data_IF_871059172265
#
_entry.id   IF_871059172265
#
_cell.length_a   1.000
_cell.length_b   1.000
_cell.length_c   1.000
_cell.angle_alpha   90.00
_cell.angle_beta   90.00
_cell.angle_gamma   90.00
#
_symmetry.space_group_name_H-M   'P 1'
#
loop_
_entity.id
_entity.type
_entity.pdbx_description
1 polymer ?
#
# COMPACT_ATOMS: atom_id res chain seq x y z
N UNK A 1 0.69 17.28 24.26
CA UNK A 1 1.12 18.24 22.98
C UNK A 1 -0.32 18.24 21.92
N UNK A 2 -0.14 19.48 22.20
CA UNK A 2 -0.83 19.83 20.60
C UNK A 2 -0.32 19.72 18.73
N UNK A 3 -1.11 18.38 18.92
CA UNK A 3 -0.70 18.44 17.13
C UNK A 3 -1.27 19.80 16.50
N UNK A 4 0.05 20.05 16.11
CA UNK A 4 -0.90 21.49 14.87
C UNK A 4 -1.75 20.83 13.90
N UNK A 5 -2.36 21.36 13.65
CA UNK A 5 -3.58 20.99 12.40
C UNK A 5 -2.61 20.87 10.85
N UNK A 6 -3.03 20.13 10.01
CA UNK A 6 -2.52 19.74 8.84
C UNK A 6 -3.24 21.06 8.02
N UNK A 7 -2.11 21.73 7.49
CA UNK A 7 -2.31 23.47 7.04
C UNK A 7 -2.61 23.10 5.30
N UNK A 8 -1.99 21.63 4.79
CA UNK A 8 -1.75 21.49 3.21
C UNK A 8 -3.59 21.19 2.43
N UNK A 9 -3.50 21.44 1.32
CA UNK A 9 -4.52 20.50 0.65
C UNK A 9 -4.58 19.15 0.33
N UNK A 10 -5.93 18.96 0.95
CA UNK A 10 -6.08 17.11 1.19
C UNK A 10 -7.58 17.29 -0.08
N UNK A 11 -6.95 15.78 -1.11
CA UNK A 11 -7.73 15.82 -1.79
C UNK A 11 -7.84 13.68 -1.98
N UNK A 12 -9.09 13.65 -2.06
CA UNK A 12 -9.03 12.18 -2.21
C UNK A 12 -9.90 11.32 -3.39
N UNK A 13 -9.27 10.81 -4.02
CA UNK A 13 -9.88 9.62 -5.16
C UNK A 13 -10.28 8.44 -4.69
N UNK A 14 -11.64 8.22 -4.50
CA UNK A 14 -12.45 6.63 -4.57
C UNK A 14 -11.94 5.79 -5.12
N UNK A 15 -11.65 5.50 -6.65
CA UNK A 15 -10.63 4.96 -7.14
C UNK A 15 -9.25 5.27 -7.61
N UNK A 16 -8.41 4.21 -7.80
CA UNK A 16 -7.06 4.30 -8.67
C UNK A 16 -7.39 4.57 -10.22
N UNK A 17 -8.38 4.39 -10.24
CA UNK A 17 -8.63 4.86 -11.74
C UNK A 17 -8.83 6.26 -12.58
N UNK A 18 -8.02 6.74 -13.15
CA UNK A 18 -7.79 8.17 -13.78
C UNK A 18 -6.79 9.03 -12.98
N UNK A 19 -5.90 8.09 -11.98
CA UNK A 19 -4.93 9.51 -11.74
C UNK A 19 -4.12 9.55 -12.92
N UNK A 20 -3.66 10.87 -13.02
CA UNK A 20 -2.66 11.58 -13.81
C UNK A 20 -1.76 11.89 -12.93
N UNK A 21 -0.53 11.80 -13.37
CA UNK A 21 0.61 12.51 -13.38
C UNK A 21 0.88 13.71 -12.41
N UNK A 22 -0.03 14.82 -13.12
CA UNK A 22 0.18 16.27 -12.95
C UNK A 22 -1.00 16.01 -11.17
N UNK A 23 -1.73 14.93 -10.88
CA UNK A 23 -2.46 15.11 -9.67
C UNK A 23 -1.52 14.89 -8.94
N UNK A 24 -0.30 14.34 -8.92
CA UNK A 24 0.66 13.60 -7.99
C UNK A 24 1.88 14.23 -7.39
N UNK A 25 2.41 14.80 -8.84
CA UNK A 25 3.85 15.91 -8.55
C UNK A 25 3.90 17.01 -7.70
N UNK A 26 4.83 16.55 -6.54
CA UNK A 26 5.66 17.50 -5.47
C UNK A 26 4.51 17.14 -4.32
N UNK A 27 3.50 16.08 -4.43
CA UNK A 27 2.87 15.55 -3.43
C UNK A 27 2.66 14.51 -2.76
N UNK A 28 2.33 14.44 -0.93
CA UNK A 28 2.30 12.67 -0.62
C UNK A 28 1.06 12.30 -1.20
N UNK A 29 1.94 11.03 -1.67
CA UNK A 29 0.60 10.20 -1.75
C UNK A 29 0.29 9.15 -0.50
N UNK A 30 -1.26 8.85 -0.40
CA UNK A 30 -1.52 8.04 1.00
C UNK A 30 -2.20 6.87 -0.48
N UNK A 31 -1.92 5.73 -0.36
CA UNK A 31 -2.47 4.29 -1.08
C UNK A 31 -3.04 3.77 -0.13
N UNK A 32 -4.47 3.44 -0.29
CA UNK A 32 -5.45 2.88 0.62
C UNK A 32 -5.76 1.34 -0.39
N UNK A 33 -5.77 0.22 0.14
CA UNK A 33 -6.26 -1.17 -0.21
C UNK A 33 -6.45 -1.88 0.66
N UNK A 34 -8.04 -1.57 1.76
CA UNK A 34 -7.86 -1.68 3.26
C UNK A 34 -8.18 -3.66 3.15
N UNK A 35 -8.86 -4.02 2.24
CA UNK A 35 -8.84 -5.65 1.91
C UNK A 35 -8.56 -5.88 1.01
N UNK A 36 -7.21 -6.20 0.29
CA UNK A 36 -6.33 -6.61 1.74
C UNK A 36 -4.72 -5.83 1.45
N UNK A 37 -4.68 -5.71 0.33
CA UNK A 37 -3.22 -5.47 0.25
C UNK A 37 -2.09 -4.31 1.00
N UNK A 38 -2.81 -3.18 1.64
CA UNK A 38 -2.14 -2.20 2.04
C UNK A 38 -2.22 -2.93 3.84
N UNK A 39 -3.16 -3.31 4.28
CA UNK A 39 -3.46 -3.82 5.60
C UNK A 39 -2.16 -4.81 5.45
N UNK A 40 -1.93 -5.97 4.17
CA UNK A 40 -1.10 -6.95 4.31
C UNK A 40 0.65 -6.62 4.27
N UNK A 41 0.39 -5.59 4.00
CA UNK A 41 2.23 -4.60 3.17
C UNK A 41 2.23 -3.78 5.02
N UNK A 42 1.88 -3.08 5.93
CA UNK A 42 1.63 -3.03 6.84
C UNK A 42 2.07 -4.26 8.18
N UNK A 43 1.49 -5.30 8.01
CA UNK A 43 1.24 -6.37 8.67
C UNK A 43 2.87 -6.93 9.05
N UNK A 44 3.19 -6.95 7.65
CA UNK A 44 4.26 -8.16 7.10
C UNK A 44 5.71 -6.74 7.72
N UNK A 45 5.50 -5.74 7.00
CA UNK A 45 6.85 -4.93 7.52
C UNK A 45 6.53 -4.58 9.59
N UNK A 46 5.21 -4.58 10.26
CA UNK A 46 5.35 -5.23 11.46
C UNK A 46 5.85 -6.57 12.17
N UNK A 47 5.70 -7.54 11.43
CA UNK A 47 6.17 -8.47 11.45
C UNK A 47 7.91 -8.78 11.07
N UNK A 48 8.51 -8.08 11.57
CA UNK A 48 9.95 -7.85 10.31
C UNK A 48 10.60 -8.37 9.23
N UNK A 49 9.67 -8.13 7.82
CA UNK A 49 9.75 -8.23 6.96
C UNK A 49 11.03 -6.84 6.38
N UNK A 50 12.55 -7.35 5.61
CA UNK A 50 13.32 -6.47 5.37
C UNK A 50 12.52 -4.89 4.95
N UNK A 51 11.80 -5.65 3.50
CA UNK A 51 10.67 -4.81 2.72
C UNK A 51 10.09 -5.23 1.65
N UNK A 52 9.01 -4.82 1.20
CA UNK A 52 7.76 -5.57 0.11
C UNK A 52 8.13 -4.76 -0.58
N UNK A 53 8.24 -5.35 -1.97
CA UNK A 53 8.19 -4.93 -3.03
C UNK A 53 6.56 -5.39 -4.01
N UNK A 54 6.20 -4.15 -4.33
CA UNK A 54 4.92 -4.21 -4.86
C UNK A 54 5.01 -4.57 -6.56
N UNK A 55 4.76 -5.48 -7.16
CA UNK A 55 4.92 -5.97 -8.29
C UNK A 55 3.34 -5.73 -9.36
N UNK A 56 3.26 -5.36 -10.11
CA UNK A 56 2.23 -5.25 -11.16
C UNK A 56 1.84 -6.38 -11.88
N UNK A 57 3.54 -6.98 -12.01
CA UNK A 57 3.24 -8.04 -13.52
C UNK A 57 4.13 -9.25 -12.92
N UNK A 58 3.73 -10.61 -13.04
CA UNK A 58 4.14 -11.45 -12.92
C UNK A 58 5.30 -11.84 -13.10
N UNK A 59 5.68 -11.82 -14.13
CA UNK A 59 7.18 -11.80 -15.03
C UNK A 59 8.09 -10.91 -14.18
N UNK A 60 7.34 -9.90 -13.77
CA UNK A 60 8.30 -9.13 -12.74
C UNK A 60 9.01 -9.89 -11.98
N UNK A 61 7.78 -10.08 -11.17
CA UNK A 61 8.00 -11.29 -9.82
C UNK A 61 8.80 -12.28 -10.02
N UNK A 62 9.06 -12.75 -11.13
CA UNK A 62 9.77 -14.49 -11.76
C UNK A 62 11.18 -14.09 -11.98
N UNK A 63 11.51 -12.55 -12.53
CA UNK A 63 12.92 -12.30 -12.81
C UNK A 63 13.22 -12.05 -11.64
N UNK A 64 12.85 -11.03 -10.59
CA UNK A 64 13.42 -10.48 -9.30
C UNK A 64 13.56 -11.96 -8.36
N UNK A 65 12.95 -12.82 -8.35
CA UNK A 65 12.65 -14.26 -7.43
C UNK A 65 14.42 -15.25 -8.16
N UNK A 66 14.38 -14.69 -9.54
CA UNK A 66 15.82 -15.72 -10.03
C UNK A 66 16.76 -14.61 -9.69
N UNK A 67 16.62 -13.65 -9.53
CA UNK A 67 18.06 -12.88 -9.30
C UNK A 67 17.91 -12.96 -7.84
N UNK A 68 17.45 -13.35 -6.81
CA UNK A 68 17.59 -13.29 -5.43
C UNK A 68 18.19 -14.79 -4.49
N UNK A 69 18.66 -15.02 -3.65
CA UNK A 69 19.01 -16.34 -3.13
C UNK A 69 17.41 -16.74 -2.34
N UNK A 70 17.15 -17.78 -2.73
CA UNK A 70 15.87 -18.92 -2.77
C UNK A 70 15.70 -18.35 -1.08
N UNK A 71 16.24 -18.05 0.23
CA UNK A 71 16.25 -18.06 1.30
C UNK A 71 16.06 -16.75 1.57
N UNK A 72 16.07 -15.68 0.49
CA UNK A 72 16.19 -14.36 1.16
C UNK A 72 15.03 -13.44 0.66
N UNK A 73 13.68 -14.08 0.41
CA UNK A 73 12.79 -13.81 -0.14
C UNK A 73 11.61 -14.41 -0.06
N UNK A 74 10.21 -13.87 -0.18
CA UNK A 74 8.83 -14.67 -0.08
C UNK A 74 8.17 -14.16 -1.36
N UNK A 75 7.67 -15.11 -1.98
CA UNK A 75 6.39 -14.84 -2.98
C UNK A 75 5.06 -14.60 -2.52
N UNK A 76 4.30 -13.20 -2.49
CA UNK A 76 2.96 -13.32 -1.74
C UNK A 76 1.83 -12.76 -2.61
N UNK A 77 0.98 -12.89 -2.71
CA UNK A 77 0.24 -12.30 -3.64
C UNK A 77 -1.63 -13.13 -4.29
N UNK A 78 -2.02 -12.24 -5.10
CA UNK A 78 -3.69 -12.66 -4.82
C UNK A 78 -3.76 -12.68 -6.47
N UNK A 79 -4.82 -13.14 -7.43
CA UNK A 79 -5.51 -12.87 -8.52
C UNK A 79 -7.10 -13.18 -7.90
N UNK A 80 -7.96 -12.13 -7.85
CA UNK A 80 -9.20 -11.90 -7.80
C UNK A 80 -9.90 -13.12 -6.20
N UNK A 81 -9.19 -12.50 -5.67
CA UNK A 81 -8.84 -13.29 -3.94
C UNK A 81 -8.13 -14.69 -3.46
N UNK A 82 -7.63 -14.85 -4.43
CA UNK A 82 -7.21 -16.58 -4.45
C UNK A 82 -5.72 -16.33 -4.41
N UNK A 83 -4.58 -16.93 -3.63
CA UNK A 83 -2.91 -17.29 -3.71
C UNK A 83 -2.69 -17.52 -5.40
N UNK A 84 -1.58 -16.87 -5.69
CA UNK A 84 -1.09 -17.09 -7.01
C UNK A 84 -0.44 -18.58 -7.08
N UNK A 85 -0.71 -19.21 -7.86
CA UNK A 85 0.11 -20.43 -8.44
C UNK A 85 1.12 -20.86 -7.96
N UNK A 86 2.00 -21.54 -7.27
CA UNK A 86 3.70 -21.18 -7.35
C UNK A 86 3.76 -20.43 -6.31
N UNK A 87 2.95 -19.64 -5.81
CA UNK A 87 3.24 -18.28 -4.80
C UNK A 87 3.18 -19.07 -2.79
N UNK A 88 4.29 -18.45 -2.65
CA UNK A 88 4.18 -19.14 -0.72
C UNK A 88 3.06 -18.76 -0.02
N UNK A 89 2.58 -17.48 -0.04
CA UNK A 89 1.68 -16.63 0.26
C UNK A 89 0.91 -15.67 -0.02
N UNK A 90 -0.58 -16.01 0.29
CA UNK A 90 -1.92 -15.36 -0.45
C UNK A 90 -1.66 -13.52 -0.10
N UNK A 91 -2.46 -12.87 0.10
CA UNK A 91 -2.55 -12.03 -0.11
C UNK A 91 -3.70 -11.38 1.65
N UNK A 92 -3.48 -12.74 2.61
CA UNK A 92 -4.40 -12.78 4.18
C UNK A 92 -3.07 -12.07 4.85
N UNK A 93 -3.22 -10.94 5.92
CA UNK A 93 -2.16 -10.61 7.19
C UNK A 93 -1.40 -11.33 7.71
N UNK A 94 -2.80 -12.30 7.91
CA UNK A 94 -2.25 -13.71 9.30
C UNK A 94 -1.44 -14.59 8.14
N UNK A 95 -0.75 -14.59 7.29
CA UNK A 95 -0.28 -15.44 6.83
C UNK A 95 1.31 -15.02 6.88
N UNK A 96 1.29 -13.77 7.56
CA UNK A 96 2.86 -12.97 7.05
C UNK A 96 3.36 -12.95 8.47
N UNK A 97 3.32 -14.33 9.39
CA UNK A 97 3.44 -14.35 10.00
C UNK A 97 5.52 -13.76 10.65
N UNK A 98 6.17 -13.95 11.54
CA UNK A 98 7.27 -13.81 11.60
C UNK A 98 8.27 -14.14 11.28
N UNK A 99 8.11 -15.67 11.86
CA UNK A 99 8.57 -16.79 11.65
C UNK A 99 8.75 -16.85 9.71
N UNK A 100 7.94 -16.56 9.03
CA UNK A 100 7.84 -16.76 7.85
C UNK A 100 8.58 -15.62 7.06
N UNK A 101 8.64 -14.25 7.36
CA UNK A 101 9.16 -12.93 6.63
C UNK A 101 10.14 -12.59 7.37
N UNK A 102 10.59 -12.41 8.63
CA UNK A 102 11.51 -11.86 8.91
C UNK A 102 12.75 -11.74 8.13
N UNK A 103 13.52 -10.52 8.25
CA UNK A 103 14.49 -10.21 7.15
C UNK A 103 14.51 -10.74 6.06
N UNK A 104 13.36 -10.79 5.54
CA UNK A 104 13.03 -11.43 3.67
C UNK A 104 12.51 -10.33 3.29
N UNK A 105 12.51 -10.14 1.87
CA UNK A 105 12.25 -9.50 0.98
C UNK A 105 10.81 -10.23 0.69
N UNK A 106 9.77 -9.17 0.82
CA UNK A 106 8.14 -9.88 0.32
C UNK A 106 8.06 -9.27 -0.73
N UNK A 107 7.97 -10.11 -1.92
CA UNK A 107 7.61 -9.76 -3.08
C UNK A 107 5.86 -10.01 -3.80
N UNK A 108 5.26 -8.61 -3.42
CA UNK A 108 3.89 -9.01 -3.36
C UNK A 108 3.26 -8.50 -4.88
N UNK A 109 2.06 -8.79 -5.32
CA UNK A 109 1.52 -9.10 -6.53
C UNK A 109 -0.42 -8.60 -5.83
N UNK A 110 -1.19 -7.92 -6.04
CA UNK A 110 -2.15 -7.65 -6.06
C UNK A 110 -2.95 -7.50 -6.97
N UNK A 111 -4.39 -7.67 -7.03
CA UNK A 111 -5.79 -7.60 -8.29
C UNK A 111 -5.87 -5.63 -8.42
N UNK A 112 -5.63 -4.94 -7.10
CA UNK A 112 -5.94 -3.90 -6.92
C UNK A 112 -4.75 -2.66 -6.12
N UNK A 113 -4.26 -3.45 -5.24
CA UNK A 113 -3.67 -2.41 -4.40
C UNK A 113 -2.08 -2.67 -5.80
N UNK A 114 -1.27 -3.44 -5.74
CA UNK A 114 -0.16 -3.47 -6.30
C UNK A 114 0.09 -2.04 -7.74
N UNK A 115 -1.61 -2.53 -8.29
CA UNK A 115 -1.03 -1.04 -9.40
C UNK A 115 -1.45 0.33 -9.14
N UNK A 116 -2.50 0.26 -7.79
CA UNK A 116 -2.53 1.27 -7.34
C UNK A 116 -0.99 1.91 -6.27
N UNK A 117 -0.63 1.70 -6.39
CA UNK A 117 0.90 1.85 -5.70
C UNK A 117 1.52 2.57 -6.84
N UNK A 118 1.78 1.33 -8.32
CA UNK A 118 2.38 2.09 -9.19
C UNK A 118 1.85 3.51 -9.90
N UNK A 119 0.46 3.17 -9.83
CA UNK A 119 -0.22 4.74 -10.49
C UNK A 119 0.18 5.84 -9.35
N UNK A 120 0.86 5.47 -8.01
CA UNK A 120 1.37 6.67 -7.46
C UNK A 120 2.77 7.43 -7.58
N UNK A 121 3.27 6.54 -8.09
CA UNK A 121 4.95 6.92 -8.64
C UNK A 121 5.58 8.00 -8.33
N UNK A 122 4.71 8.89 -9.23
CA UNK A 122 4.78 10.04 -9.82
C UNK A 122 4.88 11.11 -8.19
N UNK A 123 4.32 10.70 -7.07
CA UNK A 123 4.22 11.53 -5.89
C UNK A 123 6.19 11.60 -5.40
N UNK A 124 5.82 13.12 -4.46
CA UNK A 124 7.09 12.69 -3.77
C UNK A 124 7.18 11.82 -2.69
N UNK A 125 6.11 11.74 -2.15
CA UNK A 125 6.21 10.47 -1.14
C UNK A 125 5.01 9.39 -1.24
N UNK A 126 5.40 8.02 -1.31
CA UNK A 126 4.40 7.29 -1.36
C UNK A 126 4.19 6.55 0.37
N UNK A 127 3.13 6.84 0.43
CA UNK A 127 2.91 5.80 2.04
C UNK A 127 1.65 4.93 2.08
N UNK A 128 2.12 3.87 2.45
CA UNK A 128 0.85 2.71 2.28
C UNK A 128 -0.12 2.89 3.33
N UNK A 129 -1.44 3.31 3.11
CA UNK A 129 -2.59 3.65 4.34
C UNK A 129 -3.53 2.15 4.80
N UNK A 130 -3.78 2.63 5.53
CA UNK A 130 -5.57 1.27 6.20
C UNK A 130 -5.37 1.68 7.61
N UNK A 131 -6.12 1.24 8.25
CA UNK A 131 -7.04 1.37 9.51
C UNK A 131 -6.02 0.70 10.52
N UNK A 132 -4.99 -0.14 9.87
CA UNK A 132 -4.18 -0.84 11.17
C UNK A 132 -3.13 0.10 11.89
N UNK A 133 -2.95 1.34 10.80
CA UNK A 133 -1.80 2.72 10.99
C UNK A 133 -1.73 3.71 10.57
N UNK A 134 -3.38 3.72 10.84
CA UNK A 134 -3.96 5.63 11.49
C UNK A 134 -3.01 6.41 12.14
N UNK A 135 -2.80 6.46 12.99
CA UNK A 135 -1.66 7.41 13.44
C UNK A 135 -1.02 7.60 12.90
N UNK A 136 0.04 6.66 13.03
CA UNK A 136 1.14 6.65 11.99
C UNK A 136 0.98 7.37 10.59
N UNK A 137 0.67 6.90 10.03
CA UNK A 137 1.03 7.64 8.44
C UNK A 137 0.00 8.85 9.05
N UNK A 138 -0.67 9.44 9.02
CA UNK A 138 -1.03 11.14 9.57
C UNK A 138 0.05 11.74 10.10
N UNK A 139 0.61 11.22 10.94
CA UNK A 139 2.11 11.81 11.39
C UNK A 139 2.83 12.12 10.28
N UNK A 140 2.92 10.86 9.29
CA UNK A 140 4.06 10.75 8.39
C UNK A 140 3.43 11.95 7.60
N UNK A 141 2.54 12.40 6.83
CA UNK A 141 2.25 13.06 6.60
C UNK A 141 2.09 14.82 7.03
N UNK A 142 1.74 15.24 8.31
CA UNK A 142 1.64 15.78 8.35
C UNK A 142 3.86 16.34 8.67
N UNK A 143 4.69 15.23 8.93
CA UNK A 143 6.18 15.66 8.86
C UNK A 143 7.05 16.04 7.58
N UNK A 144 5.91 15.78 6.50
CA UNK A 144 6.07 15.77 5.16
C UNK A 144 5.92 17.51 4.41
N UNK A 145 4.47 17.95 5.23
CA UNK A 145 4.25 19.15 4.93
C UNK A 145 4.03 19.52 3.89
N UNK A 146 3.63 18.82 2.77
CA UNK A 146 3.34 18.77 1.41
C UNK A 146 1.44 18.79 1.48
N UNK A 147 1.48 19.32 0.28
CA UNK A 147 -0.02 18.59 0.10
C UNK A 147 -0.34 17.14 0.02
N UNK A 148 -1.32 16.49 0.03
CA UNK A 148 -1.55 15.29 -0.01
C UNK A 148 -2.76 14.61 -1.01
N UNK A 149 -2.61 13.44 -1.24
CA UNK A 149 -3.21 13.02 -2.23
C UNK A 149 -3.73 11.16 -1.55
N UNK A 150 -4.79 11.04 -1.39
CA UNK A 150 -4.98 9.88 -0.74
C UNK A 150 -6.05 9.13 -2.10
N UNK A 151 -5.63 7.77 -2.03
CA UNK A 151 -6.00 6.76 -3.44
C UNK A 151 -6.47 5.78 -2.63
N UNK A 152 -7.43 5.42 -2.79
CA UNK A 152 -8.35 4.44 -2.69
C UNK A 152 -7.89 3.47 -4.07
N UNK A 153 -7.38 2.54 -3.35
CA UNK A 153 -7.49 1.07 -5.25
C UNK A 153 -8.56 0.77 -5.41
N UNK A 154 -9.49 1.00 -4.45
CA UNK A 154 -10.92 0.46 -5.33
C UNK A 154 -11.08 -1.05 -5.70
N UNK A 155 -12.27 -1.37 -6.52
CA UNK A 155 -12.50 -2.60 -6.84
C UNK A 155 -12.60 -2.88 -8.34
N UNK A 156 -11.85 -3.52 -9.21
CA UNK A 156 -12.14 -3.25 -10.41
C UNK A 156 -12.74 -1.94 -11.22
N UNK A 157 -11.83 -0.87 -11.11
CA UNK A 157 -12.38 0.39 -11.21
C UNK A 157 -13.69 1.17 -10.87
N UNK A 158 -13.94 0.11 -9.73
CA UNK A 158 -15.43 0.73 -9.13
C UNK A 158 -14.85 1.33 -7.53
N UNK A 159 -15.54 2.14 -6.93
CA UNK A 159 -15.46 2.30 -5.07
C UNK A 159 -15.40 1.49 -4.88
N UNK A 160 -14.61 1.17 -3.54
CA UNK A 160 -14.45 0.44 -2.52
C UNK A 160 -14.88 0.93 -1.50
N UNK A 161 -16.32 0.33 -0.19
CA UNK A 161 -16.57 0.97 0.67
C UNK A 161 -15.85 1.12 2.13
N UNK A 162 -15.11 -0.26 2.20
CA UNK A 162 -13.61 0.20 3.37
C UNK A 162 -12.64 1.18 3.26
N UNK A 163 -11.92 1.27 1.74
CA UNK A 163 -11.10 2.42 1.39
C UNK A 163 -11.45 3.58 1.34
N UNK A 164 -13.03 3.82 1.08
CA UNK A 164 -13.81 5.37 0.90
C UNK A 164 -13.57 5.89 2.89
N UNK A 165 -14.33 4.96 3.54
CA UNK A 165 -14.43 5.11 4.73
C UNK A 165 -12.51 5.19 5.58
N UNK A 166 -11.89 4.62 5.03
CA UNK A 166 -10.66 4.23 5.69
C UNK A 166 -9.45 5.65 5.62
N UNK A 167 -10.20 6.11 3.73
CA UNK A 167 -10.11 7.73 3.54
C UNK A 167 -11.10 8.45 4.84
N UNK A 168 -11.74 8.77 4.78
CA UNK A 168 -12.75 9.48 5.13
C UNK A 168 -12.29 9.57 7.26
N UNK A 169 -11.71 8.14 7.64
CA UNK A 169 -11.52 8.71 8.65
C UNK A 169 -9.59 9.19 8.77
N UNK A 170 -8.95 8.93 7.78
CA UNK A 170 -7.62 9.54 7.36
C UNK A 170 -7.95 11.06 7.32
N UNK A 171 -8.83 11.37 6.94
CA UNK A 171 -9.11 12.91 6.60
C UNK A 171 -9.45 13.58 7.79
N UNK A 172 -10.40 13.03 8.63
CA UNK A 172 -10.76 13.14 9.58
C UNK A 172 -9.30 12.80 11.10
N UNK A 173 -8.40 12.30 11.24
CA UNK A 173 -7.29 12.50 11.43
C UNK A 173 -6.13 13.42 11.22
N UNK A 174 -6.53 14.48 10.09
CA UNK A 174 -5.11 15.09 9.45
C UNK A 174 -5.76 16.32 10.00
N UNK A 175 -7.32 16.64 9.62
CA UNK A 175 -7.83 17.75 10.34
C UNK A 175 -7.31 17.81 12.09
#
# INVERSE_FOLDING_TARGET
MSSSAFEGHIEVFLSAAGIQPDDLAGRTAVVIDVLRASSTIAFALMQGAKEVIPVADLGDASRMAAALDASSFVLAGERGGKRIEGYQLGNSPLEFTSAVVRDKTVILSTTNGTPAIRAAEEAADVLIGGFVNLSRVAAAVRAAGRDVVIICAGWGNRVSLEDTLCAGMRVDRLL
#
